data_IF_021191149215
#
_entry.id   IF_021191149215
#
_cell.length_a   1.000
_cell.length_b   1.000
_cell.length_c   1.000
_cell.angle_alpha   90.00
_cell.angle_beta   90.00
_cell.angle_gamma   90.00
#
_symmetry.space_group_name_H-M   'P 1'
#
loop_
_entity.id
_entity.type
_entity.pdbx_description
1 polymer ?
#
# COMPACT_ATOMS: atom_id res chain seq x y z
N UNK A 1 6.98 14.98 25.12
CA UNK A 1 7.89 14.06 23.78
C UNK A 1 9.25 14.46 23.54
N UNK A 2 10.06 13.52 23.17
CA UNK A 2 11.32 13.68 23.08
C UNK A 2 11.44 13.24 21.69
N UNK A 3 10.69 14.33 20.56
CA UNK A 3 10.98 13.88 19.17
C UNK A 3 11.35 14.79 18.38
N UNK A 4 11.56 14.29 17.35
CA UNK A 4 11.36 15.64 15.75
C UNK A 4 10.55 15.32 14.99
N UNK A 5 9.86 16.52 14.56
CA UNK A 5 8.67 16.16 14.20
C UNK A 5 8.66 15.84 12.43
N UNK A 6 10.29 16.10 11.94
CA UNK A 6 10.78 16.06 10.62
C UNK A 6 12.03 15.37 10.86
N UNK A 7 12.59 14.72 9.31
CA UNK A 7 13.58 14.34 9.30
C UNK A 7 14.78 15.49 9.46
N UNK A 8 15.97 15.73 10.49
CA UNK A 8 16.64 16.38 10.53
C UNK A 8 18.14 16.41 10.34
N UNK A 9 18.91 17.10 10.25
CA UNK A 9 20.26 16.70 9.74
C UNK A 9 21.11 15.81 11.48
N UNK A 10 21.77 14.76 11.19
CA UNK A 10 22.29 14.10 12.09
C UNK A 10 23.30 14.80 12.42
N UNK A 11 23.82 15.81 11.98
CA UNK A 11 24.96 16.82 12.79
C UNK A 11 24.34 17.71 13.54
N UNK A 12 22.90 18.32 13.73
CA UNK A 12 22.12 19.12 14.79
C UNK A 12 22.15 18.62 16.08
N UNK A 13 23.25 19.24 16.42
CA UNK A 13 23.39 19.18 17.85
C UNK A 13 22.10 19.55 18.45
N UNK A 14 21.86 21.03 18.51
CA UNK A 14 20.60 21.34 18.95
C UNK A 14 19.43 20.22 19.01
N UNK A 15 19.23 19.70 17.99
CA UNK A 15 18.28 18.75 17.75
C UNK A 15 18.39 17.30 19.05
N UNK A 16 19.41 17.04 18.96
CA UNK A 16 20.64 16.22 20.15
C UNK A 16 19.90 16.42 21.71
N UNK A 17 20.39 18.03 21.66
CA UNK A 17 19.84 17.82 23.25
C UNK A 17 17.91 18.01 23.37
N UNK A 18 17.38 18.49 22.43
CA UNK A 18 15.91 18.14 22.54
C UNK A 18 15.35 17.11 22.73
N UNK A 19 16.17 16.11 21.95
CA UNK A 19 15.38 14.97 21.97
C UNK A 19 16.38 13.68 22.65
N UNK A 20 16.97 14.27 23.73
CA UNK A 20 17.96 13.39 24.50
C UNK A 20 18.08 14.37 25.69
N UNK A 21 17.28 14.58 26.78
CA UNK A 21 17.13 15.20 28.03
C UNK A 21 18.57 14.54 28.95
N UNK A 22 19.05 13.12 28.67
CA UNK A 22 20.02 13.28 29.54
C UNK A 22 21.56 13.29 28.92
N UNK A 23 21.75 14.07 27.83
CA UNK A 23 22.51 14.54 26.56
C UNK A 23 23.22 15.75 28.15
N UNK A 24 24.36 15.87 28.47
CA UNK A 24 24.88 16.61 29.19
C UNK A 24 25.33 15.94 30.26
N UNK A 25 24.12 15.46 30.93
CA UNK A 25 24.27 14.92 31.99
C UNK A 25 24.86 13.62 32.55
N UNK A 26 24.47 12.74 31.95
CA UNK A 26 24.83 11.14 32.26
C UNK A 26 25.90 10.46 30.90
N UNK A 27 25.58 11.43 29.46
CA UNK A 27 26.64 10.67 28.63
C UNK A 27 27.14 12.19 27.72
N UNK A 28 27.37 12.06 27.04
CA UNK A 28 28.16 13.38 26.05
C UNK A 28 28.06 13.50 24.63
N UNK A 29 28.24 14.14 24.12
CA UNK A 29 28.07 14.74 22.21
C UNK A 29 28.62 13.57 21.93
N UNK A 30 29.99 13.43 22.23
CA UNK A 30 30.39 12.27 21.61
C UNK A 30 30.56 11.19 21.61
N UNK A 31 29.35 10.45 22.25
CA UNK A 31 28.49 9.28 22.21
C UNK A 31 27.75 9.62 21.00
N UNK A 32 26.89 10.41 20.87
CA UNK A 32 25.79 10.29 20.01
C UNK A 32 26.84 10.66 18.60
N UNK A 33 27.77 11.16 18.97
CA UNK A 33 28.84 11.12 17.07
C UNK A 33 29.25 10.53 17.13
N UNK A 34 29.58 9.33 17.70
CA UNK A 34 29.71 7.78 17.55
C UNK A 34 28.96 7.02 17.04
N UNK A 35 27.95 7.46 16.85
CA UNK A 35 26.67 6.40 16.79
C UNK A 35 26.10 6.76 15.45
N UNK A 36 26.56 7.75 14.48
CA UNK A 36 25.89 8.70 13.25
C UNK A 36 27.06 7.56 12.27
N UNK A 37 26.24 6.92 11.92
CA UNK A 37 26.08 5.91 10.62
C UNK A 37 25.80 6.09 9.27
N UNK A 38 26.00 4.84 8.05
CA UNK A 38 26.01 5.35 6.83
C UNK A 38 24.28 5.88 6.35
N UNK A 39 23.05 5.55 7.71
CA UNK A 39 21.87 5.79 7.31
C UNK A 39 21.67 6.81 8.22
N UNK A 40 20.94 8.04 7.54
CA UNK A 40 20.61 9.19 8.36
C UNK A 40 19.21 8.60 9.05
N UNK A 41 18.23 8.28 8.58
CA UNK A 41 17.15 7.57 8.45
C UNK A 41 17.46 6.76 9.97
N UNK A 42 17.91 5.93 10.15
CA UNK A 42 17.88 5.38 11.08
C UNK A 42 18.48 5.94 12.77
N UNK A 43 19.70 6.93 12.22
CA UNK A 43 19.73 7.56 13.59
C UNK A 43 18.33 8.78 13.87
N UNK A 44 18.22 8.91 12.89
CA UNK A 44 16.67 9.87 13.25
C UNK A 44 15.94 9.09 13.81
N UNK A 45 15.62 7.99 13.69
CA UNK A 45 14.38 7.20 14.37
C UNK A 45 14.80 6.86 15.63
N UNK A 46 16.39 6.12 15.92
CA UNK A 46 16.65 5.75 16.88
C UNK A 46 17.04 6.66 18.07
N UNK A 47 17.57 7.93 17.34
CA UNK A 47 18.15 8.54 18.72
C UNK A 47 17.57 10.10 18.20
N UNK A 48 16.87 10.59 17.50
CA UNK A 48 15.99 11.42 17.40
C UNK A 48 14.88 11.35 17.86
N UNK A 49 14.52 9.71 17.96
CA UNK A 49 12.48 9.75 17.77
C UNK A 49 11.76 10.12 17.18
N UNK A 50 12.80 10.32 15.59
CA UNK A 50 11.43 10.98 14.63
C UNK A 50 10.61 9.35 14.36
N UNK A 51 8.98 9.65 14.29
CA UNK A 51 8.37 9.16 13.75
C UNK A 51 8.07 9.61 12.53
N UNK A 52 8.60 8.17 11.58
CA UNK A 52 8.59 8.37 10.17
C UNK A 52 6.82 7.93 9.52
N UNK A 53 6.25 8.89 9.49
CA UNK A 53 4.99 8.40 8.92
C UNK A 53 4.89 7.62 7.76
N UNK A 54 5.86 7.36 7.13
CA UNK A 54 5.85 6.90 5.97
C UNK A 54 7.09 5.82 5.82
N UNK A 55 6.85 4.53 5.50
CA UNK A 55 7.80 3.41 5.20
C UNK A 55 8.92 4.33 4.00
N UNK A 56 9.86 4.45 4.13
CA UNK A 56 10.69 4.92 3.37
C UNK A 56 11.23 3.51 2.37
N UNK A 57 11.42 2.44 2.91
CA UNK A 57 11.25 1.56 1.71
C UNK A 57 10.65 0.97 1.15
N UNK A 58 9.61 1.63 1.03
CA UNK A 58 8.18 1.00 0.44
C UNK A 58 8.67 0.84 -1.20
N UNK A 59 8.20 -0.21 -1.86
CA UNK A 59 8.31 -1.07 -2.71
C UNK A 59 8.06 0.30 -4.13
N UNK A 60 7.35 0.87 -3.76
CA UNK A 60 6.75 2.44 -4.93
C UNK A 60 7.00 3.19 -4.47
N UNK A 61 7.78 4.21 -4.58
CA UNK A 61 8.42 5.22 -4.32
C UNK A 61 7.11 6.31 -4.51
N UNK A 62 6.71 7.57 -3.35
CA UNK A 62 6.06 8.39 -3.38
C UNK A 62 5.85 9.23 -4.26
N UNK A 63 7.38 9.50 -5.15
CA UNK A 63 7.22 10.32 -6.23
C UNK A 63 6.98 9.20 -7.49
N UNK A 64 7.24 8.27 -7.61
CA UNK A 64 6.32 7.06 -8.43
C UNK A 64 4.97 7.37 -8.52
N UNK A 65 4.34 7.28 -7.45
CA UNK A 65 3.33 7.28 -7.20
C UNK A 65 2.17 8.47 -7.66
N UNK A 66 2.90 9.71 -6.91
CA UNK A 66 2.60 10.89 -7.47
C UNK A 66 2.48 11.28 -8.82
N UNK A 67 3.38 10.84 -9.19
CA UNK A 67 3.43 11.09 -11.31
C UNK A 67 2.33 10.75 -11.43
N UNK A 68 1.54 9.47 -11.04
CA UNK A 68 0.34 9.07 -11.66
C UNK A 68 -0.97 9.70 -11.05
N UNK A 69 -0.92 10.39 -10.57
CA UNK A 69 -2.39 11.25 -9.63
C UNK A 69 -2.37 11.92 -10.67
N UNK A 70 -3.81 11.88 -11.18
CA UNK A 70 -4.64 12.64 -11.48
C UNK A 70 -5.21 14.04 -11.04
N UNK A 71 -5.42 15.60 -11.75
CA UNK A 71 -6.30 16.35 -10.81
C UNK A 71 -7.40 16.36 -11.34
N UNK A 72 -8.40 15.30 -12.38
CA UNK A 72 -10.06 15.23 -12.11
C UNK A 72 -9.90 14.01 -13.15
N UNK A 73 -10.61 13.30 -12.54
CA UNK A 73 -11.64 12.41 -12.76
C UNK A 73 -11.53 11.90 -14.36
N UNK A 74 -10.91 10.51 -14.56
CA UNK A 74 -10.63 10.89 -16.17
C UNK A 74 -11.91 10.05 -16.61
N UNK A 75 -12.41 10.09 -17.79
CA UNK A 75 -13.40 9.61 -18.65
C UNK A 75 -13.41 7.94 -19.11
N UNK A 76 -14.11 7.17 -18.04
CA UNK A 76 -13.71 6.21 -18.03
C UNK A 76 -14.96 4.62 -19.03
N UNK A 77 -13.95 3.91 -19.57
CA UNK A 77 -14.47 3.16 -20.86
C UNK A 77 -14.54 1.39 -20.52
N UNK A 78 -15.71 0.87 -20.32
CA UNK A 78 -16.35 -0.20 -20.62
C UNK A 78 -16.40 -0.90 -18.83
N UNK A 79 -16.11 -2.06 -18.45
CA UNK A 79 -16.58 -2.37 -17.07
C UNK A 79 -15.48 -2.42 -16.36
N UNK A 80 -15.71 -2.66 -14.76
CA UNK A 80 -15.05 -2.47 -13.61
C UNK A 80 -14.17 -4.28 -13.70
N UNK A 81 -13.23 -4.26 -13.47
CA UNK A 81 -12.29 -5.36 -13.08
C UNK A 81 -11.99 -5.03 -11.37
N UNK A 82 -12.42 -5.44 -10.20
CA UNK A 82 -12.97 -6.05 -8.95
C UNK A 82 -11.38 -6.48 -8.64
N UNK A 83 -10.86 -6.35 -7.66
CA UNK A 83 -10.01 -6.87 -7.21
C UNK A 83 -10.18 -7.22 -5.20
N UNK A 84 -10.70 -7.89 -5.09
CA UNK A 84 -10.13 -8.27 -3.36
C UNK A 84 -9.50 -9.44 -2.85
N UNK A 85 -8.67 -8.65 -1.71
CA UNK A 85 -7.55 -9.35 -0.93
C UNK A 85 -7.92 -9.37 0.45
N UNK A 86 -7.54 -10.77 0.64
CA UNK A 86 -7.93 -11.02 2.08
C UNK A 86 -6.16 -11.03 2.91
N UNK A 87 -6.67 -10.27 4.27
CA UNK A 87 -5.01 -10.24 4.72
C UNK A 87 -4.43 -11.59 5.22
N UNK A 88 -3.05 -11.50 5.36
CA UNK A 88 -2.28 -13.23 5.35
C UNK A 88 -2.40 -13.35 6.91
N UNK A 89 -2.66 -12.47 8.11
CA UNK A 89 -3.25 -12.37 9.27
C UNK A 89 -5.00 -13.12 9.29
N UNK A 90 -5.41 -12.74 8.16
CA UNK A 90 -6.94 -13.17 7.94
C UNK A 90 -7.94 -11.80 9.18
N UNK A 91 -7.39 -10.97 9.14
CA UNK A 91 -8.19 -10.10 10.33
C UNK A 91 -9.01 -8.80 9.26
N UNK A 92 -8.30 -8.75 7.86
CA UNK A 92 -8.92 -7.69 7.43
C UNK A 92 -9.03 -8.26 6.11
N UNK A 93 -10.09 -7.49 4.71
CA UNK A 93 -10.15 -7.58 3.53
C UNK A 93 -10.40 -6.01 2.90
N UNK A 94 -9.73 -6.10 1.77
CA UNK A 94 -9.81 -4.81 1.00
C UNK A 94 -10.38 -4.88 -0.63
N UNK A 95 -11.16 -4.53 -0.74
CA UNK A 95 -11.48 -3.94 -2.14
C UNK A 95 -11.20 -3.15 -3.11
N UNK A 96 -10.47 -3.30 -4.32
CA UNK A 96 -10.25 -2.45 -4.59
C UNK A 96 -11.24 -2.44 -6.32
N UNK A 97 -11.12 -1.50 -7.02
CA UNK A 97 -11.63 -1.28 -8.45
C UNK A 97 -10.47 -0.94 -9.48
N UNK A 98 -10.17 -1.35 -10.64
CA UNK A 98 -10.16 -0.72 -11.71
C UNK A 98 -10.67 -0.68 -13.28
N UNK A 99 -10.43 -0.01 -13.99
CA UNK A 99 -11.54 0.42 -15.29
C UNK A 99 -9.94 0.75 -16.12
N UNK A 100 -10.55 0.63 -17.83
CA UNK A 100 -9.84 1.10 -18.88
C UNK A 100 -10.12 2.80 -18.63
N UNK A 101 -9.47 3.57 -19.02
CA UNK A 101 -9.87 5.13 -19.50
C UNK A 101 -9.90 5.07 -20.72
N UNK A 102 -10.50 5.92 -21.42
CA UNK A 102 -10.49 6.77 -23.08
C UNK A 102 -9.03 6.67 -23.45
N UNK A 103 -8.00 7.48 -22.70
CA UNK A 103 -6.11 6.89 -22.77
C UNK A 103 -5.91 5.78 -22.82
N UNK A 104 -6.38 5.17 -23.14
CA UNK A 104 -5.94 3.45 -22.82
C UNK A 104 -5.00 3.22 -21.54
N UNK A 105 -4.98 4.54 -20.52
CA UNK A 105 -4.61 4.00 -19.06
C UNK A 105 -5.66 3.29 -18.47
N UNK A 106 -4.49 3.15 -17.27
CA UNK A 106 -5.67 1.92 -15.75
C UNK A 106 -6.50 2.90 -14.53
N UNK A 107 -7.45 3.30 -14.26
CA UNK A 107 -7.55 4.23 -13.16
C UNK A 107 -8.09 3.20 -12.68
N UNK A 108 -7.85 3.11 -11.27
CA UNK A 108 -7.60 2.22 -9.79
C UNK A 108 -7.90 3.37 -8.96
N UNK A 109 -8.60 2.52 -7.98
CA UNK A 109 -9.50 3.29 -6.89
C UNK A 109 -9.30 1.82 -5.50
N UNK A 110 -9.86 2.74 -4.51
CA UNK A 110 -9.66 1.33 -3.47
C UNK A 110 -11.38 1.84 -2.88
N UNK A 111 -12.30 0.56 -2.74
CA UNK A 111 -13.47 1.19 -2.77
C UNK A 111 -13.29 0.92 -0.73
N UNK A 112 -12.84 -0.19 -0.26
CA UNK A 112 -13.16 -0.01 1.13
C UNK A 112 -11.94 -1.06 1.72
N UNK A 113 -11.25 -0.73 2.97
CA UNK A 113 -10.67 -2.07 3.54
C UNK A 113 -11.43 -2.22 5.04
N UNK A 114 -11.82 -3.40 5.30
CA UNK A 114 -12.61 -3.47 6.57
C UNK A 114 -12.47 -4.69 7.23
N UNK A 115 -12.38 -5.42 8.65
CA UNK A 115 -12.43 -5.94 9.55
C UNK A 115 -13.50 -7.13 9.03
N UNK A 116 -12.86 -8.52 9.10
CA UNK A 116 -13.60 -9.71 8.48
C UNK A 116 -14.57 -9.92 9.27
N UNK A 117 -14.51 -9.33 10.73
CA UNK A 117 -15.66 -9.60 11.60
C UNK A 117 -17.29 -9.09 10.93
N UNK A 118 -16.47 -8.21 10.18
CA UNK A 118 -17.82 -7.39 9.80
C UNK A 118 -18.52 -8.17 8.40
N UNK A 119 -18.14 -8.98 8.03
CA UNK A 119 -18.72 -9.84 7.49
C UNK A 119 -19.03 -9.59 5.70
N UNK A 120 -19.24 -10.38 4.57
CA UNK A 120 -19.06 -9.81 3.48
C UNK A 120 -19.87 -8.90 2.82
N UNK A 121 -21.24 -8.30 3.42
CA UNK A 121 -22.29 -7.44 2.78
C UNK A 121 -22.15 -6.04 2.03
N UNK A 122 -20.99 -5.91 2.77
CA UNK A 122 -20.61 -4.41 2.06
C UNK A 122 -19.99 -4.58 0.93
N UNK A 123 -19.31 -5.62 0.71
CA UNK A 123 -18.80 -5.97 -0.81
C UNK A 123 -19.93 -6.57 -1.18
N UNK A 124 -20.85 -7.27 -1.32
CA UNK A 124 -21.68 -7.59 -2.21
C UNK A 124 -22.98 -7.04 -2.42
N UNK A 125 -23.08 -5.97 -1.77
CA UNK A 125 -23.89 -4.91 -2.41
C UNK A 125 -23.12 -3.72 -2.88
N UNK A 126 -21.95 -4.04 -3.16
CA UNK A 126 -21.67 -2.90 -4.32
C UNK A 126 -21.00 -3.96 -5.66
N UNK A 127 -20.66 -5.19 -5.47
CA UNK A 127 -20.96 -5.76 -7.14
C UNK A 127 -22.26 -6.28 -7.39
N UNK A 128 -23.45 -6.10 -6.88
CA UNK A 128 -24.65 -5.76 -7.04
C UNK A 128 -25.22 -5.00 -8.16
N UNK A 129 -24.26 -4.18 -7.67
CA UNK A 129 -24.89 -2.61 -8.17
C UNK A 129 -23.90 -2.01 -9.67
N UNK A 130 -22.96 -2.52 -9.36
CA UNK A 130 -21.78 -2.31 -10.24
C UNK A 130 -21.30 -2.95 -11.74
N UNK A 131 -21.32 -2.65 -13.12
CA UNK A 131 -21.16 -3.08 -14.10
C UNK A 131 -20.10 -3.92 -14.31
N UNK A 132 -19.77 -4.96 -13.99
CA UNK A 132 -18.41 -5.90 -13.44
C UNK A 132 -17.74 -6.77 -14.63
N UNK A 133 -16.82 -6.51 -15.02
CA UNK A 133 -15.80 -7.90 -16.24
C UNK A 133 -15.68 -9.04 -15.42
N UNK A 134 -14.74 -8.61 -14.41
CA UNK A 134 -14.50 -10.00 -13.46
C UNK A 134 -13.85 -9.35 -12.30
N UNK A 135 -13.91 -10.54 -11.36
CA UNK A 135 -13.74 -10.34 -9.76
C UNK A 135 -12.75 -11.40 -9.79
N UNK A 136 -11.61 -10.90 -9.24
CA UNK A 136 -10.24 -11.28 -9.12
C UNK A 136 -10.49 -11.73 -7.46
N UNK A 137 -10.28 -12.82 -6.74
CA UNK A 137 -10.08 -13.10 -5.24
C UNK A 137 -8.74 -13.71 -4.91
N UNK A 138 -8.35 -12.74 -3.78
CA UNK A 138 -6.83 -13.64 -3.59
C UNK A 138 -6.67 -13.82 -1.99
N UNK A 139 -6.00 -14.22 -1.34
CA UNK A 139 -5.82 -14.74 0.00
C UNK A 139 -6.97 -15.97 0.36
N UNK A 140 -6.05 -16.29 1.91
CA UNK A 140 -6.97 -17.11 2.51
C UNK A 140 -8.11 -16.90 3.54
N UNK A 141 -9.28 -17.38 3.30
CA UNK A 141 -10.34 -17.51 3.77
C UNK A 141 -11.57 -16.93 2.72
N UNK A 142 -11.35 -16.99 1.40
CA UNK A 142 -12.16 -16.61 0.38
C UNK A 142 -13.34 -17.80 0.36
N UNK A 143 -13.25 -18.70 0.87
CA UNK A 143 -14.50 -20.11 0.39
C UNK A 143 -15.72 -19.32 0.60
N UNK A 144 -16.04 -18.81 1.92
CA UNK A 144 -17.46 -18.19 2.20
C UNK A 144 -17.87 -17.11 0.89
N UNK A 145 -17.08 -16.22 0.89
CA UNK A 145 -17.44 -14.78 -0.13
C UNK A 145 -17.18 -15.67 -1.85
N UNK A 146 -16.78 -16.86 -2.13
CA UNK A 146 -17.16 -17.37 -3.27
C UNK A 146 -18.69 -18.14 -3.22
N UNK A 147 -19.02 -18.79 -2.51
CA UNK A 147 -20.04 -19.36 -2.24
C UNK A 147 -21.29 -18.17 -2.62
N UNK A 148 -21.45 -17.19 -1.82
CA UNK A 148 -22.32 -16.13 -2.03
C UNK A 148 -22.22 -15.65 -3.33
N UNK A 149 -20.57 -15.25 -3.32
CA UNK A 149 -21.02 -14.75 -5.38
C UNK A 149 -21.31 -15.70 -6.29
N UNK A 150 -21.56 -17.25 -6.03
CA UNK A 150 -21.85 -18.15 -7.02
C UNK A 150 -23.52 -17.72 -7.20
N UNK A 151 -24.16 -18.00 -5.64
CA UNK A 151 -25.45 -17.67 -5.19
C UNK A 151 -26.24 -16.33 -5.58
N UNK A 152 -25.14 -15.13 -6.04
CA UNK A 152 -25.46 -14.41 -6.70
C UNK A 152 -25.46 -14.25 -8.21
N UNK A 153 -25.00 -15.45 -8.60
CA UNK A 153 -24.83 -15.92 -10.08
C UNK A 153 -23.80 -14.83 -10.77
N UNK A 154 -23.13 -14.44 -10.14
CA UNK A 154 -21.81 -13.31 -10.67
C UNK A 154 -20.93 -13.99 -11.28
N UNK A 155 -20.47 -13.61 -12.65
CA UNK A 155 -19.81 -14.43 -13.43
C UNK A 155 -18.43 -13.55 -13.35
N UNK A 156 -17.08 -14.40 -14.41
CA UNK A 156 -15.82 -14.05 -14.28
C UNK A 156 -15.32 -13.85 -12.99
N UNK A 157 -15.48 -15.08 -11.64
CA UNK A 157 -14.77 -15.16 -10.35
C UNK A 157 -13.24 -15.75 -10.84
N UNK A 158 -12.60 -15.27 -10.59
CA UNK A 158 -11.12 -15.95 -10.71
C UNK A 158 -10.29 -15.62 -9.43
N UNK A 159 -9.67 -17.21 -9.20
CA UNK A 159 -9.14 -17.27 -7.63
C UNK A 159 -7.33 -17.50 -9.18
N UNK A 160 -6.58 -16.70 -8.32
CA UNK A 160 -5.27 -16.75 -9.15
C UNK A 160 -4.74 -17.95 -8.78
N UNK A 161 -4.04 -18.15 -9.47
CA UNK A 161 -2.46 -19.43 -8.69
C UNK A 161 -1.25 -18.63 -8.63
N UNK A 162 -0.42 -18.82 -7.91
CA UNK A 162 0.88 -18.32 -7.28
C UNK A 162 1.62 -17.31 -8.54
N UNK A 163 1.45 -18.50 -9.33
CA UNK A 163 2.68 -17.44 -11.17
C UNK A 163 1.73 -16.02 -11.34
N UNK A 164 0.62 -16.47 -11.21
CA UNK A 164 -0.72 -15.33 -11.98
C UNK A 164 -0.06 -14.24 -11.18
N UNK A 165 -0.53 -14.65 -9.62
CA UNK A 165 0.11 -13.52 -8.80
C UNK A 165 1.24 -12.48 -8.88
N UNK A 166 2.41 -13.48 -8.98
CA UNK A 166 4.27 -12.87 -9.78
C UNK A 166 3.77 -11.78 -11.06
N UNK A 167 3.17 -12.64 -11.76
CA UNK A 167 2.65 -11.68 -12.93
C UNK A 167 1.94 -10.49 -13.27
N UNK A 168 1.28 -10.78 -12.39
CA UNK A 168 0.33 -9.57 -12.12
C UNK A 168 1.14 -8.14 -11.56
N UNK A 169 1.80 -8.49 -10.14
CA UNK A 169 2.65 -7.61 -9.68
C UNK A 169 3.84 -7.24 -10.67
N UNK A 170 4.95 -7.59 -11.45
CA UNK A 170 5.49 -7.18 -12.34
C UNK A 170 4.72 -6.31 -13.86
N UNK A 171 3.88 -7.30 -14.29
CA UNK A 171 2.48 -6.29 -14.89
C UNK A 171 2.52 -4.82 -14.05
N UNK A 172 1.85 -4.85 -13.00
CA UNK A 172 1.69 -3.31 -12.33
C UNK A 172 3.09 -2.78 -12.13
N UNK A 173 3.85 -3.18 -11.59
CA UNK A 173 4.98 -2.45 -11.70
C UNK A 173 5.41 -1.75 -12.54
N UNK A 174 5.42 -2.31 -14.39
CA UNK A 174 6.13 -2.12 -14.69
C UNK A 174 4.83 -1.74 -15.73
N UNK A 175 3.44 -0.88 -15.35
CA UNK A 175 3.00 -0.13 -16.00
C UNK A 175 2.72 0.94 -14.93
N UNK A 176 3.15 0.69 -13.72
CA UNK A 176 3.02 2.14 -12.84
C UNK A 176 4.29 3.26 -13.40
N UNK A 177 5.66 2.02 -13.77
CA UNK A 177 6.92 3.14 -14.06
C UNK A 177 6.37 4.01 -15.70
N UNK A 178 5.76 3.07 -16.83
CA UNK A 178 5.19 3.79 -17.82
C UNK A 178 3.97 4.91 -17.69
N UNK A 179 3.62 4.91 -16.62
CA UNK A 179 2.26 6.04 -16.19
C UNK A 179 1.34 5.67 -16.95
N UNK A 180 1.18 4.08 -17.16
CA UNK A 180 -0.06 3.63 -17.32
C UNK A 180 -1.25 3.42 -16.21
N UNK A 181 -0.64 3.26 -15.06
CA UNK A 181 -1.15 3.24 -13.64
C UNK A 181 -2.21 4.48 -13.28
N UNK A 182 -3.17 4.92 -13.35
CA UNK A 182 -3.47 6.60 -12.70
C UNK A 182 -4.85 6.36 -11.59
N UNK A 183 -4.44 7.60 -10.96
CA UNK A 183 -5.26 7.20 -9.41
C UNK A 183 -5.92 9.04 -9.27
N UNK A 184 -6.70 9.39 -8.56
CA UNK A 184 -7.21 10.55 -7.64
C UNK A 184 -6.51 10.67 -6.76
N UNK A 185 -5.80 9.97 -6.44
CA UNK A 185 -4.66 10.65 -4.63
C UNK A 185 -5.61 10.43 -3.51
N UNK A 186 -6.23 9.21 -3.78
CA UNK A 186 -7.07 8.38 -2.67
C UNK A 186 -6.07 8.57 -1.07
N UNK A 187 -6.38 8.87 -0.19
CA UNK A 187 -5.33 9.20 1.18
C UNK A 187 -5.12 7.39 1.45
N UNK A 188 -6.30 6.63 1.99
CA UNK A 188 -6.27 5.18 1.62
C UNK A 188 -5.10 4.00 0.77
N UNK A 189 -5.28 4.52 -0.39
CA UNK A 189 -4.70 3.98 -1.69
C UNK A 189 -3.68 4.25 -1.15
N UNK A 190 -3.38 5.74 -1.47
CA UNK A 190 -1.88 6.33 -0.73
C UNK A 190 -0.85 6.02 -0.02
N UNK A 191 -1.73 5.55 1.55
CA UNK A 191 -0.98 5.05 2.46
C UNK A 191 -0.24 3.73 2.00
N UNK A 192 -1.26 2.99 1.71
CA UNK A 192 -1.08 1.10 1.36
C UNK A 192 -0.03 1.02 0.48
N UNK A 193 -0.05 2.01 -0.92
CA UNK A 193 1.38 2.20 -1.44
C UNK A 193 2.79 2.61 -0.63
N UNK A 194 2.20 3.48 0.08
CA UNK A 194 3.57 3.92 1.13
C UNK A 194 4.31 2.66 1.63
N UNK A 195 3.24 1.77 2.55
CA UNK A 195 3.60 1.08 3.63
C UNK A 195 4.14 -0.31 2.90
N UNK A 196 3.50 -0.71 1.33
CA UNK A 196 3.72 -1.89 0.17
C UNK A 196 5.59 -2.41 0.45
N UNK A 197 5.27 -3.48 0.79
CA UNK A 197 6.69 -4.35 0.61
C UNK A 197 6.94 -5.16 -0.35
N UNK A 198 7.67 -6.09 -0.66
CA UNK A 198 8.65 -6.86 -1.85
C UNK A 198 8.23 -8.16 -0.52
N UNK A 199 7.46 -9.51 -0.76
CA UNK A 199 7.00 -10.43 -0.22
C UNK A 199 7.74 -11.85 -0.98
N UNK A 200 8.71 -12.17 -1.01
CA UNK A 200 8.77 -13.75 -1.25
C UNK A 200 7.48 -14.75 -1.37
N UNK A 201 7.18 -14.77 -2.58
CA UNK A 201 6.24 -16.17 -2.82
C UNK A 201 7.12 -17.10 -3.64
N UNK A 202 6.24 -18.40 -3.14
CA UNK A 202 7.13 -19.72 -3.31
C UNK A 202 8.81 -19.59 -2.92
N UNK A 203 9.60 -20.69 -3.71
CA UNK A 203 10.86 -21.01 -3.30
C UNK A 203 11.71 -20.98 -4.25
N UNK A 204 11.20 -20.04 -5.63
CA UNK A 204 11.94 -19.45 -6.93
C UNK A 204 11.85 -18.31 -6.94
N UNK A 205 11.70 -17.65 -5.91
CA UNK A 205 11.84 -15.89 -5.64
C UNK A 205 10.89 -14.98 -6.35
N UNK A 206 9.82 -15.23 -6.88
CA UNK A 206 8.67 -14.20 -7.26
C UNK A 206 8.53 -13.37 -5.91
N UNK A 207 7.56 -12.32 -6.28
CA UNK A 207 7.13 -11.11 -5.43
C UNK A 207 5.98 -10.38 -5.91
#
# INVERSE_FOLDING_TARGET
>A
EWSVDSMTDVHDVEAWYETNPSLGTIFTERIIKDEIGDDDLDFNIQRLGYWSKKNLKSFISEVQWNECKLTSLPELKGKLYVGIKFGIDGQNVAMSIACKTTNEKVFVESIDCQPRLNGNKWMLRFLKQADIASITIDGNGSATLEEELKDMKLKHIIIPKTSEVITANDVFKTSLVQGLVVHMGQPSLAQSVSNCQKRLIGSEGGY
#
